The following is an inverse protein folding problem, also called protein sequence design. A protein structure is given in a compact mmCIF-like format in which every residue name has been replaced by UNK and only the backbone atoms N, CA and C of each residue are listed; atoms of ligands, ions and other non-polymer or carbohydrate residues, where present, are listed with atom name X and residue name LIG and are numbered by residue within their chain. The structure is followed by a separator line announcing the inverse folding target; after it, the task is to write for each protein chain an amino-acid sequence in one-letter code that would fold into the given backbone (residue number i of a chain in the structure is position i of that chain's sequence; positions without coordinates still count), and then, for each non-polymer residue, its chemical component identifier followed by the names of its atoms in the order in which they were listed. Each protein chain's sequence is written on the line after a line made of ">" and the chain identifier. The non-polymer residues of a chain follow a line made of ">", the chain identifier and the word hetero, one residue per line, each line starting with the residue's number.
data_IF_995411907667
#
_entry.id   IF_995411907667
#
_cell.length_a   1.000
_cell.length_b   1.000
_cell.length_c   1.000
_cell.angle_alpha   90.00
_cell.angle_beta   90.00
_cell.angle_gamma   90.00
#
_symmetry.space_group_name_H-M   'P 1'
#
loop_
_entity.id
_entity.type
_entity.pdbx_description
1 polymer ?
#
# COMPACT_ATOMS: atom_id res chain seq x y z
N UNK A 1 52.33 2.19 45.14
CA UNK A 1 51.84 2.66 44.79
C UNK A 1 51.61 1.79 43.55
N UNK A 2 50.35 1.45 42.84
CA UNK A 2 49.88 1.32 41.38
C UNK A 2 50.52 0.57 40.26
N UNK A 3 49.52 -0.84 40.27
CA UNK A 3 49.60 -1.39 39.09
C UNK A 3 47.97 -2.03 38.53
N UNK A 4 47.33 -1.55 38.38
CA UNK A 4 45.66 -1.75 38.25
C UNK A 4 46.22 -2.19 36.42
N UNK A 5 46.04 -3.59 36.55
CA UNK A 5 46.54 -3.88 34.78
C UNK A 5 44.70 -4.11 34.69
N UNK A 6 43.90 -3.31 33.33
CA UNK A 6 42.68 -3.33 33.52
C UNK A 6 42.52 -4.71 32.52
N UNK A 7 41.42 -5.94 32.50
CA UNK A 7 40.99 -6.64 31.84
C UNK A 7 40.24 -6.07 31.25
N UNK A 8 40.15 -5.67 29.99
CA UNK A 8 38.65 -4.96 29.10
C UNK A 8 38.46 -5.89 28.44
N UNK A 9 37.23 -6.33 28.97
CA UNK A 9 35.89 -7.54 28.80
C UNK A 9 34.99 -6.84 27.27
N UNK A 10 35.45 -6.81 26.49
CA UNK A 10 34.59 -6.16 24.55
C UNK A 10 33.53 -7.48 25.19
N UNK A 11 32.46 -6.36 25.67
CA UNK A 11 30.85 -7.50 25.35
C UNK A 11 30.34 -6.56 24.40
N UNK A 12 30.46 -7.61 23.37
CA UNK A 12 29.82 -7.31 22.01
C UNK A 12 28.70 -6.81 21.84
N UNK A 13 28.53 -5.59 21.95
CA UNK A 13 26.48 -5.09 21.69
C UNK A 13 26.15 -5.39 20.41
N UNK A 14 25.44 -6.46 20.52
CA UNK A 14 24.54 -6.60 18.97
C UNK A 14 23.75 -5.45 18.68
N UNK A 15 24.44 -4.71 17.65
CA UNK A 15 23.03 -3.72 17.30
C UNK A 15 22.07 -4.31 16.87
N UNK A 16 20.64 -4.71 16.73
CA UNK A 16 19.67 -5.01 15.55
C UNK A 16 19.63 -4.13 14.56
N UNK A 17 19.80 -4.48 13.68
CA UNK A 17 19.90 -4.36 12.16
C UNK A 17 18.23 -3.61 12.05
N UNK A 18 17.86 -2.85 12.28
CA UNK A 18 16.07 -2.49 11.87
C UNK A 18 16.00 -2.36 10.14
N UNK A 19 15.57 -2.97 9.54
CA UNK A 19 15.23 -3.11 8.12
C UNK A 19 14.37 -2.38 7.88
N UNK A 20 14.42 -0.94 7.62
CA UNK A 20 13.54 -0.02 7.05
C UNK A 20 12.68 -0.64 5.79
N UNK A 21 11.69 -0.37 6.00
CA UNK A 21 10.53 -0.57 4.65
C UNK A 21 10.92 0.16 3.24
N UNK A 22 10.73 -0.93 2.43
CA UNK A 22 11.13 -0.51 0.93
C UNK A 22 10.04 0.22 0.72
N UNK A 23 10.10 1.46 -0.17
CA UNK A 23 8.93 2.12 -0.52
C UNK A 23 9.29 1.36 -2.08
N UNK A 24 7.59 1.40 -2.68
CA UNK A 24 7.94 1.18 -3.94
C UNK A 24 7.97 2.43 -5.17
N UNK A 25 9.22 2.50 -5.11
CA UNK A 25 9.68 3.72 -6.61
C UNK A 25 8.84 3.37 -7.67
N UNK A 26 7.41 3.93 -7.59
CA UNK A 26 6.51 3.71 -8.99
C UNK A 26 5.69 4.23 -9.11
N UNK A 27 5.14 4.61 -10.12
CA UNK A 27 3.57 5.11 -10.11
C UNK A 27 2.47 4.20 -11.00
N UNK A 28 0.86 4.14 -10.44
CA UNK A 28 0.43 3.57 -11.46
C UNK A 28 -0.65 4.55 -11.89
N UNK A 29 -1.38 4.68 -13.18
CA UNK A 29 -2.15 5.77 -13.86
C UNK A 29 -3.01 4.90 -13.23
N UNK A 30 -4.60 6.48 -12.83
CA UNK A 30 -5.76 6.37 -12.99
C UNK A 30 -6.68 5.55 -13.97
N UNK A 31 -5.96 4.74 -15.18
CA UNK A 31 -6.36 3.78 -15.94
C UNK A 31 -6.11 2.55 -15.63
N UNK A 32 -5.19 2.31 -15.08
CA UNK A 32 -4.83 1.07 -14.51
C UNK A 32 -5.37 1.20 -13.19
N UNK A 33 -5.72 1.72 -12.49
CA UNK A 33 -6.71 2.13 -10.95
C UNK A 33 -7.95 1.58 -11.78
N UNK A 34 -8.66 2.14 -13.06
CA UNK A 34 -9.88 2.13 -13.35
C UNK A 34 -9.86 0.67 -13.89
N UNK A 35 -8.82 -0.30 -14.28
CA UNK A 35 -8.84 -1.25 -14.52
C UNK A 35 -8.74 -2.21 -13.41
N UNK A 36 -8.30 -2.03 -12.58
CA UNK A 36 -8.30 -2.89 -11.43
C UNK A 36 -9.61 -2.78 -10.57
N UNK A 37 -10.35 -1.97 -10.60
CA UNK A 37 -11.48 -2.12 -9.76
C UNK A 37 -12.54 -2.59 -10.82
N UNK A 38 -12.67 -2.42 -12.19
CA UNK A 38 -13.76 -3.31 -13.11
C UNK A 38 -13.41 -4.71 -12.84
N UNK A 39 -11.89 -5.06 -12.80
CA UNK A 39 -11.83 -6.67 -12.62
C UNK A 39 -12.40 -6.63 -11.30
N UNK A 40 -11.98 -6.06 -10.23
CA UNK A 40 -12.88 -6.45 -9.04
C UNK A 40 -14.17 -6.71 -9.05
N UNK A 41 -14.58 -5.42 -9.78
CA UNK A 41 -16.32 -5.71 -9.88
C UNK A 41 -16.39 -7.43 -10.45
N UNK A 42 -16.25 -7.45 -11.35
CA UNK A 42 -16.42 -8.71 -12.38
C UNK A 42 -16.01 -10.31 -11.53
N UNK A 43 -15.11 -9.90 -11.04
CA UNK A 43 -14.61 -11.26 -10.17
C UNK A 43 -15.72 -11.69 -8.98
N UNK A 44 -17.13 -10.21 -8.73
CA UNK A 44 -18.10 -10.52 -7.65
C UNK A 44 -19.03 -10.84 -8.54
N UNK A 45 -19.44 -10.47 -9.73
CA UNK A 45 -20.35 -10.86 -10.73
C UNK A 45 -20.94 -9.60 -11.04
N UNK A 46 -20.30 -8.35 -10.89
CA UNK A 46 -21.01 -6.80 -10.87
C UNK A 46 -19.74 -6.20 -12.19
N UNK A 47 -21.27 -5.57 -12.99
CA UNK A 47 -20.40 -4.64 -13.86
C UNK A 47 -20.77 -3.35 -13.66
N UNK A 48 -19.83 -2.58 -13.90
CA UNK A 48 -19.39 -0.88 -13.71
C UNK A 48 -18.67 0.16 -13.96
N UNK A 49 -18.68 1.16 -14.08
CA UNK A 49 -17.76 2.37 -14.29
C UNK A 49 -17.57 3.28 -13.34
N UNK A 50 -16.06 2.67 -12.99
CA UNK A 50 -15.44 3.85 -11.79
C UNK A 50 -15.36 4.94 -12.01
N UNK A 51 -15.07 6.35 -11.68
CA UNK A 51 -15.12 7.52 -11.78
C UNK A 51 -14.04 7.57 -11.62
N UNK A 52 -12.82 7.09 -12.58
CA UNK A 52 -11.36 7.41 -12.44
C UNK A 52 -10.99 8.43 -13.40
N UNK A 53 -10.03 9.22 -12.98
CA UNK A 53 -9.74 10.02 -13.87
C UNK A 53 -7.98 9.46 -14.54
N UNK A 54 -8.27 9.35 -16.31
CA UNK A 54 -7.35 8.09 -16.23
C UNK A 54 -5.40 9.12 -16.67
N UNK A 55 -5.59 10.34 -16.43
CA UNK A 55 -4.47 10.73 -16.21
C UNK A 55 -3.83 11.47 -14.70
N UNK A 56 -4.64 10.78 -13.91
CA UNK A 56 -4.39 10.98 -12.14
C UNK A 56 -3.37 10.10 -12.19
N UNK A 57 -2.15 10.54 -11.69
CA UNK A 57 -1.13 9.18 -10.87
C UNK A 57 -1.39 9.15 -9.43
N UNK A 58 -0.96 7.99 -9.01
CA UNK A 58 -1.21 7.03 -7.90
C UNK A 58 0.46 6.91 -7.25
N UNK A 59 0.57 6.68 -6.40
CA UNK A 59 2.10 6.35 -5.94
C UNK A 59 1.63 4.71 -6.17
N UNK A 60 2.32 4.33 -6.78
CA UNK A 60 2.19 2.41 -6.76
C UNK A 60 2.62 1.41 -5.30
N UNK A 61 1.82 0.93 -5.05
CA UNK A 61 2.17 0.03 -4.08
C UNK A 61 3.17 -1.28 -4.18
N UNK A 62 3.94 -1.50 -3.07
CA UNK A 62 4.68 -2.88 -2.96
C UNK A 62 3.69 -4.49 -3.05
N UNK A 63 2.63 -3.75 -2.68
CA UNK A 63 1.57 -4.93 -2.55
C UNK A 63 -0.01 -4.71 -3.22
N UNK A 64 -0.83 -5.73 -3.34
CA UNK A 64 -1.88 -5.56 -4.70
C UNK A 64 -2.31 -4.40 -3.60
N UNK A 65 -3.08 -3.64 -4.52
CA UNK A 65 -4.46 -2.77 -4.14
C UNK A 65 -5.58 -3.77 -3.53
N UNK A 66 -6.16 -3.06 -1.91
CA UNK A 66 -7.23 -3.65 -1.34
C UNK A 66 -8.06 -2.98 -2.12
N UNK A 67 -9.62 -3.20 -2.51
CA UNK A 67 -10.40 -3.00 -3.06
C UNK A 67 -11.32 -3.31 -2.25
N UNK A 68 -12.57 -2.26 -1.57
CA UNK A 68 -13.78 -3.26 -0.51
C UNK A 68 -14.73 -2.29 -0.97
N UNK A 69 -16.32 -2.66 -0.56
CA UNK A 69 -17.42 -1.46 -0.18
C UNK A 69 -17.11 -0.50 0.33
N UNK A 70 -17.24 0.64 -0.08
CA UNK A 70 -17.17 1.63 1.24
C UNK A 70 -18.78 1.96 2.52
N UNK A 71 -19.62 1.76 1.78
CA UNK A 71 -20.91 2.04 2.28
C UNK A 71 -21.90 0.52 2.47
N UNK A 72 -21.15 -0.57 2.35
CA UNK A 72 -21.96 -2.07 2.62
C UNK A 72 -22.64 -2.41 1.17
N UNK A 73 -22.01 -1.58 0.14
CA UNK A 73 -22.49 -1.65 -1.01
C UNK A 73 -21.52 -0.93 -2.24
N UNK A 74 -21.72 -1.89 -3.37
CA UNK A 74 -20.36 -1.81 -4.86
C UNK A 74 -20.69 -0.19 -5.47
N UNK A 75 -21.24 0.88 -4.93
CA UNK A 75 -21.89 2.16 -5.48
C UNK A 75 -20.68 2.80 -5.36
N UNK A 76 -19.48 2.93 -4.10
CA UNK A 76 -18.40 3.25 -3.96
C UNK A 76 -17.89 2.36 -3.60
N UNK A 77 -16.41 2.19 -3.76
CA UNK A 77 -15.57 1.54 -3.89
C UNK A 77 -14.37 2.17 -2.43
N UNK A 78 -13.68 1.83 -1.32
CA UNK A 78 -12.50 2.38 -1.29
C UNK A 78 -11.87 1.27 -1.69
N UNK A 79 -10.56 2.29 -2.45
CA UNK A 79 -9.01 1.58 -3.00
C UNK A 79 -8.47 2.03 -2.26
N UNK A 80 -7.12 1.20 -1.72
CA UNK A 80 -6.33 1.22 -0.43
C UNK A 80 -4.99 0.48 -0.63
N UNK A 81 -4.27 1.48 -0.62
CA UNK A 81 -2.84 0.99 -0.81
C UNK A 81 -2.22 0.62 0.61
N UNK A 82 -2.40 -0.82 0.93
CA UNK A 82 -1.72 -1.70 2.41
C UNK A 82 -0.28 -0.94 2.72
N UNK A 83 1.01 -0.80 1.81
CA UNK A 83 1.66 -0.32 2.20
C UNK A 83 2.43 0.53 3.40
N UNK A 84 2.56 0.90 4.50
CA UNK A 84 3.11 1.98 4.92
C UNK A 84 2.99 3.32 4.47
N UNK A 85 2.47 4.35 4.91
CA UNK A 85 2.52 5.64 3.80
C UNK A 85 1.60 5.37 3.01
N UNK A 86 1.05 4.29 3.08
CA UNK A 86 -0.20 3.85 1.70
C UNK A 86 -1.16 4.87 1.58
N UNK A 87 -1.41 5.16 0.16
CA UNK A 87 -2.95 6.01 -0.09
C UNK A 87 -4.15 5.04 0.05
N UNK A 88 -5.25 6.03 0.42
CA UNK A 88 -6.79 5.27 0.10
C UNK A 88 -7.75 6.25 -0.08
N UNK A 89 -8.47 6.26 -1.19
CA UNK A 89 -9.24 6.83 -1.75
C UNK A 89 -10.42 6.28 -2.32
N UNK A 90 -11.67 6.84 -1.94
CA UNK A 90 -13.12 6.37 -2.39
C UNK A 90 -13.66 6.77 -3.94
N UNK A 91 -13.88 5.78 -4.42
CA UNK A 91 -13.97 5.83 -5.81
C UNK A 91 -15.16 5.34 -6.25
N UNK A 92 -16.62 6.60 -6.68
CA UNK A 92 -18.07 6.08 -7.13
C UNK A 92 -17.55 5.01 -8.17
N UNK A 93 -18.46 3.95 -8.26
CA UNK A 93 -18.93 3.01 -9.48
C UNK A 93 -20.59 2.93 -9.75
N UNK A 94 -20.16 3.32 -10.86
CA UNK A 94 -21.73 3.38 -11.65
C UNK A 94 -21.96 1.60 -11.97
N UNK A 95 -22.71 1.16 -11.30
CA UNK A 95 -22.85 -0.06 -11.21
C UNK A 95 -24.38 -0.20 -12.25
N UNK A 96 -24.04 -1.22 -13.68
CA UNK A 96 -25.31 -0.93 -14.70
C UNK A 96 -26.76 -1.91 -13.71
#
# INVERSE_FOLDING_TARGET
>A
MRSFSSAVKFFGLLIPIIAAPAFASGLISGQELDTQIRQKLETIGLSGTPAVNPKRQFAACSSDLEISPLFGNWKTVSVRCPDEGGWQIAVRTRIE
#
